data_IF_565297781723
#
_entry.id   IF_565297781723
#
_cell.length_a   1.000
_cell.length_b   1.000
_cell.length_c   1.000
_cell.angle_alpha   90.00
_cell.angle_beta   90.00
_cell.angle_gamma   90.00
#
_symmetry.space_group_name_H-M   'P 1'
#
loop_
_entity.id
_entity.type
_entity.pdbx_description
1 polymer ?
#
# COMPACT_ATOMS: atom_id res chain seq x y z
N UNK A 1 2.33 -13.04 14.40
CA UNK A 1 2.35 -11.32 14.24
C UNK A 1 1.52 -10.96 12.76
N UNK A 2 0.92 -10.15 13.61
CA UNK A 2 0.54 -8.91 12.54
C UNK A 2 1.26 -8.08 12.11
N UNK A 3 1.64 -7.64 10.99
CA UNK A 3 1.97 -6.59 10.14
C UNK A 3 1.27 -6.02 8.92
N UNK A 4 1.60 -4.24 9.07
CA UNK A 4 0.81 -3.61 8.37
C UNK A 4 2.07 -3.37 7.07
N UNK A 5 1.62 -3.91 6.18
CA UNK A 5 2.29 -3.33 4.77
C UNK A 5 1.74 -1.80 4.27
N UNK A 6 2.45 -1.23 4.10
CA UNK A 6 2.05 -0.14 3.25
C UNK A 6 2.43 -0.26 2.07
N UNK A 7 2.00 -0.09 1.27
CA UNK A 7 2.24 0.48 -0.41
C UNK A 7 2.27 1.39 -0.41
N UNK A 8 3.57 2.22 -1.45
CA UNK A 8 3.69 3.51 -1.91
C UNK A 8 4.37 3.23 -3.13
N UNK A 9 3.23 4.04 -3.64
CA UNK A 9 3.61 4.01 -5.72
C UNK A 9 3.17 4.84 -5.96
N UNK A 10 3.93 6.02 -6.24
CA UNK A 10 3.08 6.89 -7.06
C UNK A 10 2.93 7.18 -8.09
N UNK A 11 1.61 6.92 -9.27
CA UNK A 11 1.45 6.94 -10.58
C UNK A 11 1.34 5.65 -10.69
N UNK A 12 0.95 4.51 -9.94
CA UNK A 12 1.16 3.11 -10.22
C UNK A 12 0.12 2.77 -11.24
N UNK A 13 -1.05 3.88 -11.71
CA UNK A 13 -2.51 3.28 -12.74
C UNK A 13 -1.16 3.41 -13.96
N UNK A 14 -0.70 4.72 -14.26
CA UNK A 14 0.33 5.15 -15.19
C UNK A 14 0.98 4.32 -15.69
N UNK A 15 2.14 3.60 -14.45
CA UNK A 15 3.23 2.84 -14.55
C UNK A 15 2.47 1.02 -15.08
N UNK A 16 1.97 0.77 -14.73
CA UNK A 16 1.08 -0.39 -14.99
C UNK A 16 0.59 -0.54 -16.00
N UNK A 17 -0.48 0.89 -16.69
CA UNK A 17 -1.11 1.01 -17.60
C UNK A 17 -0.38 1.01 -18.97
N UNK A 18 0.47 1.63 -18.46
CA UNK A 18 1.84 1.59 -20.08
C UNK A 18 2.56 0.00 -20.25
N UNK A 19 2.00 -0.98 -19.74
CA UNK A 19 2.88 -2.15 -19.69
C UNK A 19 2.32 -2.50 -20.85
N UNK A 20 2.84 -3.49 -21.90
CA UNK A 20 2.22 -4.68 -22.69
C UNK A 20 1.05 -5.43 -21.71
N UNK A 21 -0.07 -5.27 -22.99
CA UNK A 21 -1.22 -6.05 -22.85
C UNK A 21 -1.35 -7.81 -21.54
N UNK A 22 -0.25 -8.32 -22.00
CA UNK A 22 -0.23 -9.73 -21.56
C UNK A 22 0.87 -9.61 -20.17
N UNK A 23 1.58 -8.56 -19.98
CA UNK A 23 2.21 -7.74 -18.57
C UNK A 23 1.00 -7.65 -18.10
N UNK A 24 0.35 -5.90 -18.14
CA UNK A 24 -0.75 -6.23 -17.26
C UNK A 24 -1.78 -7.24 -16.61
N UNK A 25 -1.83 -8.03 -17.06
CA UNK A 25 -2.37 -9.13 -17.09
C UNK A 25 -1.95 -10.29 -16.02
N UNK A 26 -0.25 -10.14 -16.20
CA UNK A 26 0.54 -10.90 -15.31
C UNK A 26 0.72 -10.37 -13.78
N UNK A 27 0.86 -8.82 -13.67
CA UNK A 27 0.16 -8.28 -12.56
C UNK A 27 -1.22 -8.43 -12.07
N UNK A 28 -2.32 -8.09 -12.98
CA UNK A 28 -2.96 -8.21 -12.35
C UNK A 28 -3.43 -9.24 -11.01
N UNK A 29 -3.02 -10.79 -12.21
CA UNK A 29 -3.05 -11.96 -11.71
C UNK A 29 -2.04 -11.80 -10.21
N UNK A 30 -0.84 -11.60 -9.68
CA UNK A 30 0.21 -11.62 -9.38
C UNK A 30 -1.27 -10.49 -7.69
N UNK A 31 -1.84 -9.31 -7.98
CA UNK A 31 -2.23 -8.86 -6.90
C UNK A 31 -3.57 -9.41 -6.79
N UNK A 32 -3.74 -10.30 -7.26
CA UNK A 32 -5.06 -11.14 -7.03
C UNK A 32 -4.80 -12.40 -6.19
N UNK A 33 -3.60 -13.08 -6.32
CA UNK A 33 -2.82 -13.79 -5.86
C UNK A 33 -2.57 -13.66 -4.43
N UNK A 34 -1.47 -12.15 -4.04
CA UNK A 34 -1.41 -11.96 -3.45
C UNK A 34 -2.65 -11.88 -2.51
N UNK A 35 -4.02 -10.50 -2.45
CA UNK A 35 -5.21 -10.63 -2.07
C UNK A 35 -5.41 -11.95 -1.50
N UNK A 36 -5.53 -13.39 -2.02
CA UNK A 36 -5.84 -14.53 -2.15
C UNK A 36 -4.85 -15.83 -0.77
N UNK A 37 -3.68 -14.80 -0.58
CA UNK A 37 -2.35 -15.64 0.37
C UNK A 37 -3.16 -15.91 1.67
N UNK A 38 -3.07 -17.15 2.45
CA UNK A 38 -3.72 -17.36 3.26
C UNK A 38 -3.03 -16.23 4.55
N UNK A 39 -2.50 -16.03 4.73
CA UNK A 39 -1.82 -14.79 5.91
C UNK A 39 -2.65 -13.13 5.65
N UNK A 40 -3.02 -12.95 4.10
CA UNK A 40 -3.73 -11.66 4.08
C UNK A 40 -5.10 -11.68 5.16
N UNK A 41 -5.28 -10.86 6.02
CA UNK A 41 -6.01 -10.68 7.01
C UNK A 41 -7.41 -9.71 6.25
N UNK A 42 -6.77 -8.71 5.85
CA UNK A 42 -7.26 -7.59 5.30
C UNK A 42 -6.25 -6.56 4.26
N UNK A 43 -7.38 -6.32 2.97
CA UNK A 43 -6.13 -5.08 2.18
C UNK A 43 -7.03 -4.33 1.34
N UNK A 44 -6.56 -3.13 1.05
CA UNK A 44 -7.38 -1.99 -0.15
C UNK A 44 -6.56 -1.81 -0.69
N UNK A 45 -7.14 -1.18 -1.85
CA UNK A 45 -6.19 -0.29 -3.12
C UNK A 45 -6.91 1.36 -2.45
N UNK A 46 -6.60 2.62 -2.10
CA UNK A 46 -6.70 3.41 -1.89
C UNK A 46 -7.25 4.45 -3.33
N UNK A 47 -7.53 5.12 -3.34
CA UNK A 47 -8.21 6.06 -4.02
C UNK A 47 -7.02 7.25 -4.81
N UNK A 48 -7.28 7.78 -5.52
CA UNK A 48 -5.71 9.46 -5.42
C UNK A 48 -6.12 9.66 -4.25
N UNK A 49 -4.53 10.47 -3.98
CA UNK A 49 -4.13 10.84 -3.05
C UNK A 49 -4.68 12.11 -3.14
N UNK A 50 -4.66 13.05 -3.95
CA UNK A 50 -5.65 14.35 -4.35
C UNK A 50 -7.05 13.67 -3.81
N UNK A 51 -7.48 12.91 -3.62
CA UNK A 51 -9.13 12.99 -2.75
C UNK A 51 -8.76 12.72 -1.22
N UNK A 52 -8.05 12.90 -1.07
CA UNK A 52 -7.44 12.62 0.69
C UNK A 52 -8.04 14.38 1.11
N UNK A 53 -8.29 13.87 2.63
CA UNK A 53 -8.71 15.56 3.23
C UNK A 53 -7.29 15.01 4.36
N UNK A 54 -6.86 16.16 4.75
CA UNK A 54 -5.89 15.64 6.12
C UNK A 54 -6.57 16.65 7.33
N UNK A 55 -6.01 16.15 8.20
CA UNK A 55 -7.18 16.97 9.56
C UNK A 55 -6.20 17.22 10.70
N UNK A 56 -5.96 18.76 10.96
CA UNK A 56 -5.16 18.75 12.38
C UNK A 56 -5.97 19.96 12.97
N UNK A 57 -6.38 18.87 14.40
CA UNK A 57 -6.57 20.17 15.60
C UNK A 57 -5.58 21.74 15.61
N UNK A 58 -6.14 22.81 16.16
CA UNK A 58 -5.76 23.98 16.16
C UNK A 58 -6.62 24.13 16.98
N UNK A 59 -6.58 24.78 18.47
CA UNK A 59 -6.55 25.83 19.11
C UNK A 59 -8.30 25.05 19.41
N UNK A 60 -8.33 23.76 19.23
CA UNK A 60 -9.86 23.24 20.04
C UNK A 60 -10.61 23.10 18.47
N UNK A 61 -10.37 23.56 17.32
CA UNK A 61 -10.91 23.70 16.13
C UNK A 61 -10.19 22.80 14.70
N UNK A 62 -10.96 21.95 14.67
CA UNK A 62 -10.74 20.81 13.07
C UNK A 62 -10.34 22.17 12.35
N UNK A 63 -8.95 21.64 11.82
CA UNK A 63 -8.61 22.47 10.24
C UNK A 63 -8.46 21.32 9.15
N UNK A 64 -9.22 21.68 8.29
CA UNK A 64 -9.31 20.24 7.43
C UNK A 64 -8.36 21.18 6.03
N UNK A 65 -7.51 20.42 5.52
CA UNK A 65 -6.88 21.01 4.00
C UNK A 65 -6.57 19.59 3.23
N UNK A 66 -7.25 19.89 2.13
CA UNK A 66 -7.56 19.24 1.02
C UNK A 66 -6.23 18.27 0.67
N UNK A 67 -5.75 17.49 0.31
CA UNK A 67 -4.95 16.37 -0.19
C UNK A 67 -3.98 15.43 1.09
N UNK A 68 -3.54 14.72 0.66
CA UNK A 68 -2.31 13.78 1.25
C UNK A 68 -1.34 15.13 2.62
N UNK A 69 -1.14 14.53 3.44
CA UNK A 69 -0.07 15.10 4.55
C UNK A 69 1.01 15.10 4.34
N UNK A 70 1.34 14.22 3.39
CA UNK A 70 2.83 13.62 2.72
C UNK A 70 3.24 14.56 1.51
N UNK A 71 4.39 14.48 1.53
CA UNK A 71 5.09 15.60 0.12
C UNK A 71 4.70 14.19 -0.94
N UNK A 72 4.64 15.13 -2.60
CA UNK A 72 4.24 14.08 -3.09
C UNK A 72 5.58 12.75 -3.57
N UNK A 73 4.99 11.78 -4.05
CA UNK A 73 6.08 10.62 -4.28
C UNK A 73 5.81 9.67 -2.82
N UNK A 74 5.30 10.39 -2.04
CA UNK A 74 5.29 9.17 -1.04
C UNK A 74 3.83 8.63 -0.16
N UNK A 75 2.71 8.95 -1.01
CA UNK A 75 1.62 8.69 -0.78
C UNK A 75 1.42 7.54 -0.72
N UNK A 76 0.43 7.53 0.17
CA UNK A 76 0.09 5.43 0.23
C UNK A 76 -0.93 5.53 -0.70
N UNK A 77 -1.00 4.30 -1.68
CA UNK A 77 -1.64 3.43 -2.86
C UNK A 77 -2.09 2.29 -2.25
N UNK A 78 -1.79 1.52 -1.18
CA UNK A 78 -3.08 0.77 -0.62
C UNK A 78 -2.02 -0.27 0.89
N UNK A 79 -2.54 -0.73 1.11
CA UNK A 79 -2.21 -1.77 2.07
C UNK A 79 -2.84 -3.14 2.63
N UNK A 80 -1.97 -3.59 3.09
CA UNK A 80 -2.45 -5.48 3.49
C UNK A 80 -2.02 -5.39 5.10
N UNK A 81 -2.98 -5.93 5.98
CA UNK A 81 -2.62 -6.53 7.17
C UNK A 81 -2.53 -8.05 7.46
N UNK A 82 -0.73 -8.08 7.62
CA UNK A 82 -0.36 -9.80 6.78
C UNK A 82 -0.21 -10.44 8.31
N UNK A 83 -0.46 -11.53 8.72
CA UNK A 83 -0.01 -12.36 9.37
C UNK A 83 0.66 -12.96 9.10
N UNK A 84 2.01 -13.08 10.10
CA UNK A 84 3.02 -13.98 9.20
C UNK A 84 3.59 -14.77 10.97
N UNK A 85 5.07 -15.70 10.60
CA UNK A 85 5.39 -15.80 12.41
C UNK A 85 6.41 -14.97 12.33
N UNK A 86 7.19 -14.25 11.69
CA UNK A 86 8.14 -13.04 11.90
C UNK A 86 8.32 -11.87 11.07
N UNK A 87 8.65 -10.75 11.16
CA UNK A 87 9.64 -10.28 10.36
C UNK A 87 9.91 -10.79 8.79
N UNK A 88 11.00 -11.43 8.55
CA UNK A 88 11.76 -12.17 8.00
C UNK A 88 10.23 -12.99 5.76
N UNK A 89 9.71 -13.35 7.32
CA UNK A 89 8.43 -14.01 6.01
C UNK A 89 7.83 -13.22 5.90
N UNK A 90 6.90 -11.92 6.68
CA UNK A 90 6.37 -10.34 6.10
C UNK A 90 7.55 -10.09 5.28
N UNK A 91 8.64 -9.71 5.49
CA UNK A 91 9.51 -8.80 4.20
C UNK A 91 9.44 -10.33 3.23
N UNK A 92 9.49 -11.34 3.17
CA UNK A 92 9.44 -12.33 2.16
C UNK A 92 8.22 -12.22 1.09
N UNK A 93 6.99 -12.06 1.96
CA UNK A 93 5.90 -11.40 1.34
C UNK A 93 5.62 -10.24 0.57
N UNK A 94 5.87 -9.65 1.24
CA UNK A 94 6.26 -7.74 0.73
C UNK A 94 6.97 -8.20 -0.57
N UNK A 95 8.09 -8.24 -0.73
CA UNK A 95 8.42 -8.34 -1.64
C UNK A 95 8.24 -8.99 -3.00
N UNK A 96 7.25 -9.94 -2.66
CA UNK A 96 6.09 -10.45 -4.24
C UNK A 96 4.80 -9.44 -4.26
N UNK A 97 4.96 -8.04 -3.61
CA UNK A 97 3.93 -7.26 -4.08
C UNK A 97 4.26 -6.38 -5.69
N UNK A 98 3.54 -6.64 -6.46
CA UNK A 98 3.97 -5.87 -7.17
C UNK A 98 4.76 -4.79 -7.19
N UNK A 99 4.49 -3.35 -6.77
CA UNK A 99 4.65 -2.23 -6.29
C UNK A 99 6.40 -2.39 -6.26
N UNK A 100 6.97 -3.40 -5.42
CA UNK A 100 8.27 -3.02 -4.73
C UNK A 100 9.13 -2.82 -6.16
N UNK A 101 8.51 -3.45 -7.30
CA UNK A 101 9.81 -4.02 -8.34
C UNK A 101 9.39 -2.32 -9.78
N UNK A 102 8.32 -2.09 -9.48
CA UNK A 102 7.66 -0.86 -10.46
C UNK A 102 8.24 0.53 -9.99
N UNK A 103 9.03 0.51 -9.24
CA UNK A 103 9.45 1.57 -8.67
C UNK A 103 9.03 2.49 -7.07
N UNK A 104 7.84 1.63 -6.76
CA UNK A 104 7.14 2.02 -5.29
C UNK A 104 8.25 1.28 -4.32
N UNK A 105 7.63 1.25 -2.78
CA UNK A 105 7.85 0.42 -2.08
C UNK A 105 6.91 0.47 -0.82
N UNK A 106 7.03 -1.04 -0.52
CA UNK A 106 6.34 -1.72 0.68
C UNK A 106 6.84 -1.43 1.91
N UNK A 107 6.74 -1.12 2.79
CA UNK A 107 7.00 -0.82 4.31
C UNK A 107 6.08 -1.79 5.26
N UNK A 108 7.46 -2.47 6.32
CA UNK A 108 6.91 -3.65 6.59
C UNK A 108 6.77 -3.28 8.27
N UNK A 109 5.99 -2.92 8.97
CA UNK A 109 5.83 -2.36 10.08
C UNK A 109 4.97 -3.22 11.05
N UNK A 110 5.63 -3.94 12.29
CA UNK A 110 4.90 -4.95 13.18
C UNK A 110 4.16 -3.71 13.56
N UNK A 111 2.73 -4.77 14.19
CA UNK A 111 1.50 -3.85 14.56
C UNK A 111 1.68 -3.99 16.17
N UNK A 112 1.56 -3.46 16.80
CA UNK A 112 1.22 -3.64 18.27
C UNK A 112 0.47 -4.15 18.64
N UNK A 113 0.77 -5.26 19.80
CA UNK A 113 -0.31 -6.23 19.96
C UNK A 113 -0.46 -5.92 21.65
N UNK A 114 -1.82 -6.17 21.76
CA UNK A 114 -2.21 -5.75 23.40
C UNK A 114 -3.21 -6.48 23.95
#
# INVERSE_FOLDING_TARGET
MKFLLQVRFNGADTVIGELPAGEQQKVTAEFEAIRRSSGVLDGNQLQAASTAATVRMDGGQARVTKGPAVEAGYELDGYYIYDAPGLDAAIAFAARIPAARFGGTVEVRPMLER
#
